data_IF_878563037406
#
_entry.id   IF_878563037406
#
_cell.length_a   1.000
_cell.length_b   1.000
_cell.length_c   1.000
_cell.angle_alpha   90.00
_cell.angle_beta   90.00
_cell.angle_gamma   90.00
#
_symmetry.space_group_name_H-M   'P 1'
#
loop_
_entity.id
_entity.type
_entity.pdbx_description
1 polymer ?
#
# COMPACT_ATOMS: atom_id res chain seq x y z
N UNK A 1 -37.82 -34.30 50.73
CA UNK A 1 -37.21 -32.61 50.58
C UNK A 1 -35.83 -32.50 50.90
N UNK A 2 -34.81 -33.01 50.68
CA UNK A 2 -33.42 -32.43 50.91
C UNK A 2 -33.21 -32.18 49.54
N UNK A 3 -33.07 -32.33 48.20
CA UNK A 3 -32.45 -32.19 47.20
C UNK A 3 -32.70 -31.28 46.11
N UNK A 4 -33.96 -30.84 46.51
CA UNK A 4 -34.63 -29.85 46.16
C UNK A 4 -34.33 -28.36 46.69
N UNK A 5 -33.83 -28.10 47.49
CA UNK A 5 -33.06 -27.39 48.38
C UNK A 5 -31.76 -26.71 47.63
N UNK A 6 -30.61 -28.08 47.34
CA UNK A 6 -29.40 -28.04 46.62
C UNK A 6 -29.41 -27.65 45.49
N UNK A 7 -30.45 -27.59 44.46
CA UNK A 7 -30.35 -27.15 43.02
C UNK A 7 -30.95 -25.72 43.39
N UNK A 8 -32.00 -25.15 44.16
CA UNK A 8 -32.19 -24.07 43.92
C UNK A 8 -31.19 -23.17 44.91
N UNK A 9 -29.91 -23.75 45.80
CA UNK A 9 -28.96 -22.99 46.43
C UNK A 9 -27.59 -23.47 45.28
N UNK A 10 -27.83 -24.10 44.76
CA UNK A 10 -26.93 -23.72 43.15
C UNK A 10 -27.23 -23.37 42.13
N UNK A 11 -28.45 -22.32 41.76
CA UNK A 11 -28.68 -21.58 40.87
C UNK A 11 -28.52 -20.15 41.68
N UNK A 12 -28.48 -19.80 42.81
CA UNK A 12 -28.66 -18.40 43.64
C UNK A 12 -27.23 -18.09 43.82
N UNK A 13 -26.34 -18.65 43.03
CA UNK A 13 -24.95 -18.29 43.10
C UNK A 13 -24.22 -18.05 42.11
N UNK A 14 -24.95 -17.79 41.24
CA UNK A 14 -24.84 -17.24 40.20
C UNK A 14 -25.35 -15.98 39.87
N UNK A 15 -24.52 -14.72 40.37
CA UNK A 15 -24.49 -13.35 40.31
C UNK A 15 -25.63 -13.11 39.06
N UNK A 16 -26.68 -12.44 39.37
CA UNK A 16 -27.11 -11.73 38.36
C UNK A 16 -26.55 -11.09 37.09
N UNK A 17 -26.15 -12.18 36.40
CA UNK A 17 -25.54 -12.04 34.90
C UNK A 17 -26.44 -10.23 34.39
N UNK A 18 -26.36 -9.04 34.84
CA UNK A 18 -26.67 -8.14 33.67
C UNK A 18 -26.58 -7.94 32.20
N UNK A 19 -26.78 -9.32 31.73
CA UNK A 19 -27.13 -9.36 30.50
C UNK A 19 -27.83 -8.29 29.79
N UNK A 20 -27.29 -7.04 28.95
CA UNK A 20 -27.79 -6.32 28.13
C UNK A 20 -27.57 -7.23 26.68
N UNK A 21 -29.00 -7.49 26.25
CA UNK A 21 -29.11 -7.30 24.58
C UNK A 21 -29.44 -6.08 24.11
N UNK A 22 -28.32 -5.73 23.51
CA UNK A 22 -27.72 -4.31 22.84
C UNK A 22 -29.11 -3.51 22.16
N UNK A 23 -29.60 -2.92 22.94
CA UNK A 23 -30.70 -1.72 22.14
C UNK A 23 -30.72 -1.35 20.61
N UNK A 24 -29.34 -1.37 20.52
CA UNK A 24 -29.09 -0.75 19.34
C UNK A 24 -28.11 -1.16 18.36
N UNK A 25 -28.11 -2.07 17.42
CA UNK A 25 -27.09 -2.94 16.73
C UNK A 25 -26.78 -2.05 15.05
N UNK A 26 -27.04 -0.62 15.15
CA UNK A 26 -26.63 0.29 14.42
C UNK A 26 -25.48 0.17 14.35
N UNK A 27 -23.99 0.21 13.11
CA UNK A 27 -22.69 0.71 13.17
C UNK A 27 -22.61 2.04 13.94
N UNK A 28 -23.43 3.19 14.06
CA UNK A 28 -23.05 4.48 14.51
C UNK A 28 -23.63 4.58 16.26
N UNK A 29 -24.14 3.59 16.28
CA UNK A 29 -24.49 2.98 17.59
C UNK A 29 -23.68 2.44 18.24
N UNK A 30 -22.76 1.55 17.79
CA UNK A 30 -21.87 0.74 17.85
C UNK A 30 -20.45 2.11 18.55
N UNK A 31 -20.56 2.49 17.03
CA UNK A 31 -19.25 3.66 17.15
C UNK A 31 -19.38 4.86 18.23
N UNK A 32 -20.14 5.37 18.45
CA UNK A 32 -21.38 6.08 19.89
C UNK A 32 -20.57 4.91 21.28
N UNK A 33 -20.83 4.31 20.94
CA UNK A 33 -20.25 3.19 22.46
C UNK A 33 -18.79 2.83 22.52
N UNK A 34 -18.12 3.03 21.35
CA UNK A 34 -16.63 3.10 21.11
C UNK A 34 -15.86 3.92 21.92
N UNK A 35 -16.48 5.14 21.26
CA UNK A 35 -16.11 6.40 21.15
C UNK A 35 -15.84 6.67 22.94
N UNK A 36 -17.83 6.57 23.37
CA UNK A 36 -17.40 6.45 24.80
C UNK A 36 -16.83 6.10 25.74
N UNK A 37 -16.93 4.73 24.93
CA UNK A 37 -15.56 3.66 26.34
C UNK A 37 -14.30 4.27 26.27
N UNK A 38 -13.87 4.87 24.88
CA UNK A 38 -12.26 5.61 24.89
C UNK A 38 -12.19 6.64 25.78
N UNK A 39 -13.28 7.49 25.81
CA UNK A 39 -12.97 8.47 26.83
C UNK A 39 -13.37 8.18 28.36
N UNK A 40 -13.54 7.06 28.43
CA UNK A 40 -13.84 6.05 30.26
C UNK A 40 -12.42 5.81 29.97
N UNK A 41 -11.99 5.19 29.36
CA UNK A 41 -10.44 4.17 29.69
C UNK A 41 -9.40 5.13 29.32
N UNK A 42 -8.38 4.60 30.32
CA UNK A 42 -6.97 4.96 29.85
C UNK A 42 -6.05 4.84 28.18
N UNK A 43 -6.69 6.10 27.64
CA UNK A 43 -6.30 5.83 25.84
C UNK A 43 -4.94 5.79 25.51
N UNK A 44 -4.19 6.18 26.03
CA UNK A 44 -2.51 5.93 26.08
C UNK A 44 -2.47 4.66 26.59
N UNK A 45 -2.84 3.78 27.42
CA UNK A 45 -2.61 2.36 27.59
C UNK A 45 -3.46 1.03 26.73
N UNK A 46 -4.58 1.92 26.30
CA UNK A 46 -5.31 1.10 25.10
C UNK A 46 -4.37 1.00 23.80
N UNK A 47 -3.62 2.35 23.49
CA UNK A 47 -3.03 2.50 22.31
C UNK A 47 -1.76 1.31 22.90
N UNK A 48 -1.34 0.51 23.54
CA UNK A 48 -0.20 0.00 23.95
C UNK A 48 -0.61 -1.44 23.28
N UNK A 49 -1.87 -1.87 23.41
CA UNK A 49 -2.80 -3.25 23.04
C UNK A 49 -2.76 -3.19 21.63
N UNK A 50 -2.59 -2.44 20.93
CA UNK A 50 -2.74 -2.57 19.22
C UNK A 50 -1.45 -3.01 18.74
N UNK A 51 -1.96 -3.73 18.01
CA UNK A 51 0.34 -4.37 17.13
C UNK A 51 -0.07 -3.37 15.82
N UNK A 52 0.78 -2.26 16.09
CA UNK A 52 0.25 -1.19 15.20
C UNK A 52 1.56 -2.12 13.83
N UNK A 53 2.61 -2.80 14.47
CA UNK A 53 2.86 -3.68 13.18
C UNK A 53 2.27 -4.32 12.09
N UNK A 54 1.60 -5.05 12.93
CA UNK A 54 0.66 -5.73 11.98
C UNK A 54 -0.52 -4.67 11.31
N UNK A 55 -0.69 -4.03 11.36
CA UNK A 55 -1.78 -2.68 11.01
C UNK A 55 -1.22 -1.83 10.03
N UNK A 56 0.13 -2.27 9.60
CA UNK A 56 0.44 -1.56 8.24
C UNK A 56 -0.66 -2.08 7.17
N UNK A 57 -0.43 -3.22 7.06
CA UNK A 57 -0.84 -3.19 6.04
C UNK A 57 -2.58 -4.19 5.99
N UNK A 58 -2.42 -4.37 6.98
CA UNK A 58 -3.97 -4.60 7.76
C UNK A 58 -4.71 -3.87 8.25
N UNK A 59 -4.52 -2.14 8.16
CA UNK A 59 -5.19 -2.00 9.09
C UNK A 59 -6.64 -1.58 7.76
N UNK A 60 -7.92 -1.34 9.06
CA UNK A 60 -9.57 -1.07 8.35
C UNK A 60 -9.57 -2.74 8.01
N UNK A 61 -9.46 -3.83 8.14
CA UNK A 61 -9.71 -5.30 7.95
C UNK A 61 -9.92 -6.13 9.02
N UNK A 62 -11.46 -6.25 8.77
CA UNK A 62 -12.12 -6.97 10.12
C UNK A 62 -11.39 -8.80 10.24
N UNK A 63 -11.67 -8.93 11.57
CA UNK A 63 -11.43 -10.49 12.17
C UNK A 63 -11.62 -11.56 10.93
N UNK A 64 -13.36 -11.37 10.54
CA UNK A 64 -13.54 -12.26 9.97
C UNK A 64 -12.91 -12.39 8.49
N UNK A 65 -12.74 -11.10 7.95
CA UNK A 65 -12.10 -11.30 6.39
C UNK A 65 -10.99 -11.99 6.24
N UNK A 66 -10.12 -11.79 7.60
CA UNK A 66 -8.75 -12.22 7.84
C UNK A 66 -8.70 -13.44 8.21
N UNK A 67 -9.62 -14.13 9.19
CA UNK A 67 -9.90 -15.44 8.67
C UNK A 67 -10.12 -16.30 8.03
N UNK A 68 -10.70 -15.85 6.90
CA UNK A 68 -11.52 -16.34 5.46
C UNK A 68 -10.12 -16.75 4.82
N UNK A 69 -9.18 -15.55 4.79
CA UNK A 69 -8.34 -15.80 4.51
C UNK A 69 -6.69 -16.31 5.03
N UNK A 70 -6.62 -17.12 5.76
CA UNK A 70 -5.87 -17.41 6.20
C UNK A 70 -4.25 -16.51 7.29
N UNK A 71 -5.12 -15.34 7.17
CA UNK A 71 -4.85 -13.93 7.52
C UNK A 71 -5.06 -13.53 9.07
N UNK A 72 -5.32 -14.58 9.80
CA UNK A 72 -6.11 -14.17 11.22
C UNK A 72 -5.29 -13.61 12.14
N UNK A 73 -3.97 -14.23 11.99
CA UNK A 73 -2.60 -13.54 12.20
C UNK A 73 -2.34 -12.16 12.58
N UNK A 74 -2.95 -11.59 11.49
CA UNK A 74 -2.45 -10.17 11.26
C UNK A 74 -3.83 -9.32 11.86
N UNK A 75 -4.74 -9.69 12.45
CA UNK A 75 -5.57 -8.69 12.96
C UNK A 75 -5.47 -8.26 13.85
N UNK A 76 -4.99 -7.14 14.34
CA UNK A 76 -4.11 -5.75 14.83
C UNK A 76 -5.25 -5.75 16.20
N UNK A 77 -6.19 -5.79 16.37
CA UNK A 77 -7.43 -5.47 17.41
C UNK A 77 -7.59 -6.37 18.28
N UNK A 78 -6.81 -7.81 18.24
CA UNK A 78 -7.25 -8.68 19.50
C UNK A 78 -6.97 -8.41 20.97
N UNK A 79 -6.00 -7.36 21.26
CA UNK A 79 -5.59 -6.99 22.29
C UNK A 79 -6.78 -5.84 22.78
N UNK A 80 -7.60 -5.64 22.38
CA UNK A 80 -8.65 -4.43 22.27
C UNK A 80 -10.12 -5.02 22.06
N UNK A 81 -9.90 -5.85 21.09
CA UNK A 81 -11.66 -6.10 20.85
C UNK A 81 -12.16 -6.42 22.08
N UNK A 82 -11.98 -7.11 23.50
CA UNK A 82 -12.63 -7.15 24.42
C UNK A 82 -13.32 -6.02 25.19
N UNK A 83 -12.21 -5.34 24.95
CA UNK A 83 -12.70 -3.94 26.00
C UNK A 83 -14.02 -3.17 25.10
N UNK A 84 -14.24 -3.41 24.07
CA UNK A 84 -14.89 -2.52 22.66
C UNK A 84 -15.66 -2.90 22.55
N UNK A 85 -15.84 -4.40 22.32
CA UNK A 85 -17.24 -5.12 21.29
C UNK A 85 -17.70 -6.24 22.45
N UNK A 86 -17.08 -6.39 23.91
CA UNK A 86 -17.71 -7.17 24.41
C UNK A 86 -17.72 -6.98 26.38
N UNK A 87 -17.53 -5.46 26.56
CA UNK A 87 -17.93 -4.95 27.63
C UNK A 87 -18.83 -3.78 26.90
N UNK A 88 -19.47 -2.61 27.55
CA UNK A 88 -20.01 -1.30 27.86
C UNK A 88 -19.82 -0.84 29.34
N UNK A 89 -19.49 0.40 29.10
CA UNK A 89 -19.36 1.46 30.10
C UNK A 89 -20.75 2.44 30.29
N UNK A 90 -21.64 1.92 31.66
CA UNK A 90 -23.27 2.07 31.36
C UNK A 90 -22.77 3.90 32.54
N UNK A 91 -23.34 4.61 31.91
CA UNK A 91 -23.81 5.75 33.65
C UNK A 91 -24.41 4.87 34.65
N UNK A 92 -23.98 5.83 35.64
CA UNK A 92 -24.68 5.95 37.04
C UNK A 92 -24.83 7.26 37.90
N UNK A 93 -26.02 7.22 38.64
CA UNK A 93 -25.91 8.18 39.67
C UNK A 93 -25.14 8.36 40.29
N UNK A 94 -24.12 9.33 40.86
CA UNK A 94 -22.73 8.99 41.94
C UNK A 94 -23.36 9.65 42.75
N UNK A 95 -23.05 8.73 43.86
CA UNK A 95 -22.86 9.53 45.92
C UNK A 95 -22.44 10.55 45.46
N UNK A 96 -22.76 11.62 46.26
CA UNK A 96 -21.62 12.93 46.63
C UNK A 96 -20.13 12.09 47.54
N UNK A 97 -19.77 11.43 47.94
CA UNK A 97 -19.09 10.39 48.74
C UNK A 97 -18.42 10.00 48.10
N UNK A 98 -18.85 9.43 46.68
CA UNK A 98 -18.00 8.56 45.49
C UNK A 98 -16.64 8.64 45.85
N UNK A 99 -15.79 10.09 45.45
CA UNK A 99 -14.70 9.87 45.49
C UNK A 99 -13.94 9.88 46.27
N UNK A 100 -14.02 9.92 47.48
CA UNK A 100 -14.08 9.39 49.36
C UNK A 100 -13.80 7.85 49.06
N UNK A 101 -14.88 7.43 48.23
CA UNK A 101 -14.89 6.28 48.76
C UNK A 101 -14.58 4.69 47.63
N UNK A 102 -14.39 5.90 46.41
CA UNK A 102 -12.95 5.06 45.85
C UNK A 102 -11.75 5.65 45.96
N UNK A 103 -11.20 6.68 46.75
CA UNK A 103 -10.09 7.07 46.77
C UNK A 103 -9.41 6.06 48.33
N UNK A 104 -10.29 5.79 49.19
CA UNK A 104 -10.24 4.58 50.43
C UNK A 104 -10.15 2.91 49.64
N UNK A 105 -10.87 2.78 48.61
CA UNK A 105 -10.98 1.58 47.61
C UNK A 105 -9.59 1.65 47.05
N UNK A 106 -9.10 2.09 46.02
CA UNK A 106 -8.06 2.27 45.69
C UNK A 106 -6.31 2.35 46.37
N UNK A 107 -6.84 2.88 47.61
CA UNK A 107 -5.65 2.97 48.83
C UNK A 107 -5.52 1.65 49.26
N UNK A 108 -6.57 1.41 49.97
CA UNK A 108 -7.14 -0.32 50.04
C UNK A 108 -5.87 -1.19 49.09
N UNK A 109 -6.57 -1.19 47.59
CA UNK A 109 -6.16 -1.95 46.83
C UNK A 109 -4.81 -1.98 46.86
N UNK A 110 -4.05 -0.71 46.39
CA UNK A 110 -2.62 -0.94 46.21
C UNK A 110 -1.80 -1.33 47.61
N UNK A 111 -2.04 -1.29 48.92
CA UNK A 111 -1.45 -1.59 49.67
C UNK A 111 -1.44 -2.77 49.68
N UNK A 112 -2.63 -3.61 49.62
CA UNK A 112 -3.26 -4.87 49.64
C UNK A 112 -1.88 -5.66 48.21
N UNK A 113 -2.32 -5.18 47.30
CA UNK A 113 -1.22 -5.61 46.09
C UNK A 113 0.15 -5.17 45.96
N UNK A 114 0.55 -4.17 46.40
CA UNK A 114 1.88 -4.04 46.01
C UNK A 114 2.75 -4.33 48.17
N UNK A 115 4.22 -4.87 47.73
CA UNK A 115 4.79 -4.67 49.26
C UNK A 115 5.42 -3.67 49.19
N UNK A 116 4.33 -2.48 50.15
CA UNK A 116 4.11 -1.25 50.63
C UNK A 116 5.53 -1.58 51.79
N UNK A 117 6.60 -0.65 51.98
CA UNK A 117 7.42 -0.69 53.17
C UNK A 117 6.74 0.07 54.38
N UNK A 118 5.94 0.76 53.81
CA UNK A 118 5.24 1.96 55.40
C UNK A 118 4.03 1.42 55.79
N UNK A 119 3.61 -0.05 55.68
CA UNK A 119 2.09 0.15 56.02
C UNK A 119 2.44 -0.93 57.25
N UNK A 120 1.93 -0.37 58.46
CA UNK A 120 1.78 -0.77 59.96
C UNK A 120 1.33 -2.23 59.92
N UNK A 121 -0.09 -1.80 59.89
CA UNK A 121 -1.18 -2.71 59.56
C UNK A 121 -2.03 -2.47 58.85
N UNK A 122 -2.33 -4.20 58.15
CA UNK A 122 -2.82 -4.35 56.85
C UNK A 122 -4.49 -5.41 56.97
N UNK A 123 -5.30 -5.62 56.59
CA UNK A 123 -6.23 -6.85 56.34
C UNK A 123 -6.80 -6.86 55.28
N UNK A 124 -6.58 -7.65 54.65
CA UNK A 124 -6.50 -7.94 52.91
C UNK A 124 -6.58 -9.14 52.68
N UNK A 125 -8.24 -9.81 53.47
CA UNK A 125 -8.06 -11.56 53.76
C UNK A 125 -8.60 -11.49 52.29
N UNK A 126 -9.95 -10.57 52.45
CA UNK A 126 -10.85 -10.60 51.32
C UNK A 126 -10.51 -10.82 49.72
N UNK A 127 -8.62 -10.24 49.54
CA UNK A 127 -8.15 -10.05 48.42
C UNK A 127 -7.46 -11.12 47.74
N UNK A 128 -7.29 -12.12 46.55
CA UNK A 128 -6.94 -12.96 45.88
C UNK A 128 -5.18 -12.11 45.41
N UNK A 129 -4.04 -12.55 46.45
CA UNK A 129 -3.54 -11.69 45.98
C UNK A 129 -2.68 -12.00 44.78
N UNK A 130 -3.26 -12.97 44.23
CA UNK A 130 -2.71 -14.00 42.83
C UNK A 130 -3.14 -13.16 41.37
N UNK A 131 -3.87 -12.78 41.40
CA UNK A 131 -5.21 -12.70 40.30
C UNK A 131 -5.56 -10.77 40.35
N UNK A 132 -5.64 -10.37 42.04
CA UNK A 132 -6.27 -9.23 42.74
C UNK A 132 -8.17 -9.23 42.30
N UNK A 133 -8.06 -10.38 42.27
CA UNK A 133 -9.62 -10.40 42.56
C UNK A 133 -10.16 -10.52 44.03
N UNK A 134 -11.54 -10.19 43.92
CA UNK A 134 -11.93 -9.23 45.42
C UNK A 134 -13.57 -10.86 45.31
N UNK A 135 -13.21 -11.50 46.40
CA UNK A 135 -14.06 -13.12 46.39
C UNK A 135 -15.46 -12.60 46.90
N UNK A 136 -15.72 -11.93 47.80
CA UNK A 136 -17.22 -10.87 48.41
C UNK A 136 -17.09 -9.51 48.34
N UNK A 137 -17.83 -8.64 47.66
CA UNK A 137 -17.67 -7.18 47.70
C UNK A 137 -17.83 -6.96 49.27
N UNK A 138 -19.43 -7.63 49.84
CA UNK A 138 -19.89 -6.91 50.86
C UNK A 138 -18.66 -7.02 52.19
N UNK A 139 -18.03 -8.38 51.72
CA UNK A 139 -17.19 -8.72 53.05
C UNK A 139 -15.57 -7.73 52.83
N UNK A 140 -15.48 -7.51 51.72
CA UNK A 140 -14.40 -6.50 51.44
C UNK A 140 -14.86 -5.17 52.05
N UNK A 141 -15.75 -4.43 51.39
CA UNK A 141 -16.27 -3.31 52.60
C UNK A 141 -16.27 -3.52 53.50
N UNK A 142 -16.50 -4.46 54.37
CA UNK A 142 -16.83 -4.96 56.21
C UNK A 142 -15.54 -4.81 56.58
N UNK A 143 -14.90 -5.37 55.93
CA UNK A 143 -13.47 -6.22 56.93
C UNK A 143 -12.17 -5.62 56.65
N UNK A 144 -11.99 -5.20 55.76
CA UNK A 144 -10.52 -4.64 54.56
C UNK A 144 -10.00 -3.28 55.35
N UNK A 145 -8.97 -3.03 55.97
CA UNK A 145 -8.57 -1.83 56.38
C UNK A 145 -7.24 -1.76 56.23
N UNK A 146 -6.45 -0.23 56.04
CA UNK A 146 -5.17 -0.27 55.82
C UNK A 146 -4.76 0.92 56.54
N UNK A 147 -3.38 0.69 57.71
CA UNK A 147 -3.06 1.79 58.74
C UNK A 147 -1.53 1.86 57.88
N UNK A 148 -1.17 3.72 57.27
CA UNK A 148 0.01 3.79 57.33
C UNK A 148 0.94 4.86 57.92
N UNK A 149 1.96 4.81 58.41
CA UNK A 149 2.76 5.42 59.06
C UNK A 149 2.32 6.90 59.17
N UNK A 150 1.80 7.25 60.46
CA UNK A 150 1.41 8.71 60.89
C UNK A 150 -0.12 8.89 60.40
N UNK A 151 -0.81 8.03 59.66
CA UNK A 151 -2.17 8.14 59.84
C UNK A 151 -3.42 7.40 60.17
N UNK A 152 -4.67 7.79 60.15
CA UNK A 152 -5.58 7.10 60.76
C UNK A 152 -6.03 5.75 59.64
N UNK A 153 -6.51 4.58 60.44
CA UNK A 153 -6.59 3.77 59.61
C UNK A 153 -7.69 3.95 58.83
N UNK A 154 -7.95 2.95 57.18
CA UNK A 154 -8.15 3.64 56.10
C UNK A 154 -9.29 2.60 55.96
N UNK A 155 -10.50 2.44 56.28
CA UNK A 155 -11.65 1.83 56.05
C UNK A 155 -13.07 2.47 55.42
N UNK A 156 -13.86 1.71 55.52
CA UNK A 156 -15.19 1.84 55.07
C UNK A 156 -16.56 1.97 55.88
N UNK A 157 -17.20 3.31 56.20
CA UNK A 157 -18.13 2.89 57.09
C UNK A 157 -19.81 2.08 56.43
N UNK A 158 -20.63 2.20 57.50
CA UNK A 158 -21.96 1.35 56.82
C UNK A 158 -22.57 1.57 55.64
N UNK A 159 -22.41 3.35 56.07
CA UNK A 159 -23.02 3.85 54.78
C UNK A 159 -22.14 3.89 53.55
N UNK A 160 -21.25 3.48 53.16
CA UNK A 160 -20.15 3.41 52.21
C UNK A 160 -20.57 2.05 51.33
N UNK A 161 -20.84 1.21 52.33
CA UNK A 161 -20.78 -0.68 51.62
C UNK A 161 -21.13 -0.53 50.71
N UNK A 162 -22.74 -0.10 50.54
CA UNK A 162 -23.62 -0.34 48.89
C UNK A 162 -22.05 0.08 47.88
N UNK A 163 -21.96 1.59 47.92
CA UNK A 163 -20.99 1.97 47.00
C UNK A 163 -19.57 1.19 46.93
N UNK A 164 -19.00 1.07 47.94
CA UNK A 164 -17.81 -0.20 47.63
C UNK A 164 -18.38 -1.26 47.22
N UNK A 165 -19.48 -1.83 47.35
CA UNK A 165 -19.35 -2.78 46.64
C UNK A 165 -19.77 -2.70 45.10
N UNK A 166 -20.23 -1.52 44.96
CA UNK A 166 -20.40 -1.62 43.31
C UNK A 166 -18.96 -1.30 42.78
N UNK A 167 -18.30 -0.35 43.12
CA UNK A 167 -16.47 -0.45 42.97
C UNK A 167 -16.20 -1.69 42.76
N UNK A 168 -16.53 -2.55 43.78
CA UNK A 168 -15.71 -3.68 43.69
C UNK A 168 -15.82 -4.66 42.28
N UNK A 169 -17.27 -4.53 42.13
CA UNK A 169 -17.79 -5.75 40.99
C UNK A 169 -16.98 -5.13 40.16
N UNK A 170 -17.39 -3.36 39.59
CA UNK A 170 -16.67 -2.88 38.21
C UNK A 170 -15.45 -3.74 38.20
N UNK A 171 -14.83 -3.31 39.44
CA UNK A 171 -12.98 -3.73 39.47
C UNK A 171 -12.94 -5.32 39.08
N UNK A 172 -13.54 -6.22 39.83
CA UNK A 172 -13.46 -7.44 39.69
C UNK A 172 -13.58 -7.71 38.38
N UNK A 173 -14.35 -7.17 37.35
CA UNK A 173 -14.45 -7.27 35.53
C UNK A 173 -13.16 -6.91 35.12
N UNK A 174 -13.26 -5.60 35.71
CA UNK A 174 -11.99 -4.69 35.01
C UNK A 174 -10.78 -5.65 35.22
N UNK A 175 -10.28 -6.45 36.59
CA UNK A 175 -9.49 -7.12 36.35
C UNK A 175 -9.69 -9.01 35.62
N UNK A 176 -10.40 -9.08 35.91
CA UNK A 176 -10.58 -10.16 34.86
C UNK A 176 -10.77 -9.99 32.99
N UNK A 177 -10.62 -9.17 32.73
CA UNK A 177 -10.43 -8.41 31.51
C UNK A 177 -8.97 -7.81 31.37
N UNK A 178 -8.13 -6.94 32.35
CA UNK A 178 -6.56 -7.30 32.48
C UNK A 178 -5.89 -8.35 32.35
N UNK A 179 -6.72 -9.33 33.14
CA UNK A 179 -5.74 -11.00 33.35
C UNK A 179 -5.96 -11.38 31.56
N UNK A 180 -7.25 -11.13 30.75
CA UNK A 180 -6.80 -11.75 29.54
C UNK A 180 -6.01 -11.05 28.58
N UNK A 181 -5.21 -10.07 29.00
CA UNK A 181 -4.76 -9.27 27.98
C UNK A 181 -3.41 -8.94 28.82
N UNK A 182 -2.95 -9.68 29.62
CA UNK A 182 -1.44 -9.62 30.39
C UNK A 182 -1.17 -8.56 31.09
N UNK A 183 -2.21 -7.64 31.66
CA UNK A 183 -1.89 -6.56 32.48
C UNK A 183 -2.42 -6.67 33.67
N UNK A 184 -1.72 -7.00 34.50
CA UNK A 184 -2.24 -7.44 36.23
C UNK A 184 -2.73 -6.15 36.54
N UNK A 185 -1.66 -5.25 36.75
CA UNK A 185 -2.47 -3.60 37.68
C UNK A 185 -3.45 -2.95 36.90
N UNK A 186 -3.67 -3.23 35.40
CA UNK A 186 -4.22 -2.34 34.82
C UNK A 186 -5.46 -1.55 35.48
N UNK A 187 -6.17 -1.85 36.03
CA UNK A 187 -6.98 -1.53 36.73
C UNK A 187 -7.07 -0.73 38.22
N UNK A 188 -5.48 -1.11 38.77
CA UNK A 188 -5.70 -0.47 39.95
C UNK A 188 -4.36 0.70 39.46
N UNK A 189 -4.01 0.76 38.30
CA UNK A 189 -3.64 1.94 37.67
C UNK A 189 -3.92 2.73 37.04
N UNK A 190 -4.90 2.90 36.83
CA UNK A 190 -5.75 3.67 36.61
C UNK A 190 -6.25 3.83 35.06
N UNK A 191 -6.51 2.27 34.71
CA UNK A 191 -7.41 1.64 33.36
C UNK A 191 -8.38 2.42 33.11
N UNK A 192 -8.94 1.85 34.28
CA UNK A 192 -10.54 2.44 34.53
C UNK A 192 -10.83 3.61 35.35
N UNK A 193 -10.78 4.20 35.53
CA UNK A 193 -10.93 5.60 36.43
C UNK A 193 -12.20 6.07 36.94
N UNK A 194 -13.27 6.05 35.76
CA UNK A 194 -14.53 6.29 35.91
C UNK A 194 -15.42 5.19 37.07
N UNK A 195 -15.08 4.82 37.96
CA UNK A 195 -15.68 3.90 39.00
C UNK A 195 -16.75 4.32 39.58
N UNK A 196 -16.99 6.33 39.69
CA UNK A 196 -18.08 6.83 40.20
C UNK A 196 -19.16 7.27 39.37
N UNK A 197 -18.80 7.46 38.21
CA UNK A 197 -20.24 7.54 36.95
C UNK A 197 -20.36 6.62 35.98
N UNK A 198 -19.52 5.00 35.96
CA UNK A 198 -19.38 4.45 35.26
C UNK A 198 -19.54 3.08 35.49
N UNK A 199 -20.51 2.30 35.65
CA UNK A 199 -20.40 0.74 36.00
C UNK A 199 -20.06 -0.38 34.66
N UNK A 200 -19.22 -1.40 34.37
CA UNK A 200 -18.97 -2.33 33.34
C UNK A 200 -19.68 -3.23 33.65
N UNK A 201 -20.57 -3.80 32.67
CA UNK A 201 -21.38 -4.34 31.91
C UNK A 201 -21.11 -5.57 30.82
N UNK A 202 -20.92 -6.81 30.85
CA UNK A 202 -20.63 -8.05 29.85
C UNK A 202 -21.98 -7.59 28.99
N UNK A 203 -21.43 -7.72 27.22
CA UNK A 203 -22.19 -7.64 26.04
C UNK A 203 -22.13 -8.87 25.71
N UNK A 204 -22.96 -9.48 25.37
CA UNK A 204 -23.67 -11.12 24.88
C UNK A 204 -24.34 -11.21 23.66
N UNK A 205 -24.41 -9.66 22.49
CA UNK A 205 -24.94 -10.06 21.41
C UNK A 205 -23.98 -10.28 20.01
N UNK A 206 -24.21 -11.69 19.76
CA UNK A 206 -23.39 -12.06 18.62
C UNK A 206 -23.66 -10.94 17.23
N UNK A 207 -24.25 -10.06 16.96
CA UNK A 207 -24.85 -9.70 15.92
C UNK A 207 -23.37 -8.31 16.19
N UNK A 208 -23.83 -7.98 17.42
CA UNK A 208 -23.02 -6.43 17.74
C UNK A 208 -21.54 -7.01 17.52
N UNK A 209 -21.21 -7.69 18.48
CA UNK A 209 -19.82 -8.22 18.62
C UNK A 209 -18.96 -8.34 16.62
N UNK A 210 -19.76 -9.30 16.13
CA UNK A 210 -19.50 -8.90 14.81
C UNK A 210 -18.86 -8.10 13.89
N UNK A 211 -20.59 -7.10 14.56
CA UNK A 211 -20.22 -5.52 13.27
C UNK A 211 -18.92 -4.65 14.21
N UNK A 212 -18.83 -5.23 15.94
CA UNK A 212 -18.08 -4.03 15.79
C UNK A 212 -16.72 -4.73 15.70
N UNK A 213 -16.21 -5.92 15.66
CA UNK A 213 -14.92 -6.32 15.34
C UNK A 213 -14.81 -6.25 14.06
N UNK A 214 -15.23 -6.40 12.72
CA UNK A 214 -15.30 -6.03 11.45
C UNK A 214 -15.26 -4.96 10.74
N UNK A 215 -16.22 -3.59 11.60
CA UNK A 215 -16.05 -2.68 10.94
C UNK A 215 -15.70 -1.60 11.69
N UNK A 216 -16.68 -1.34 12.93
CA UNK A 216 -16.44 -0.47 13.61
C UNK A 216 -15.58 0.14 14.57
N UNK A 217 -15.07 -1.54 15.13
CA UNK A 217 -13.38 -1.51 15.64
C UNK A 217 -12.17 -0.82 14.66
N UNK A 218 -11.98 -1.59 13.61
CA UNK A 218 -10.64 -1.41 12.90
C UNK A 218 -10.92 0.38 12.55
N UNK A 219 -12.35 0.84 12.35
CA UNK A 219 -12.26 2.23 11.67
C UNK A 219 -12.12 3.30 12.64
N UNK A 220 -12.35 2.69 13.82
CA UNK A 220 -12.28 4.03 14.95
C UNK A 220 -11.04 4.18 14.97
N UNK A 221 -10.07 2.86 15.23
CA UNK A 221 -8.75 2.65 15.54
C UNK A 221 -7.75 3.33 14.15
N UNK A 222 -8.32 3.18 13.17
CA UNK A 222 -7.57 4.02 11.92
C UNK A 222 -7.45 5.19 11.92
N UNK A 223 -8.95 5.46 12.47
CA UNK A 223 -9.22 7.13 12.88
C UNK A 223 -8.30 7.85 13.81
N UNK A 224 -7.82 6.80 15.03
CA UNK A 224 -6.75 7.32 16.14
C UNK A 224 -5.55 7.05 15.98
N UNK A 225 -5.58 6.43 14.75
CA UNK A 225 -3.96 6.17 14.51
C UNK A 225 -3.53 7.08 13.74
N UNK A 226 -4.62 7.74 12.84
CA UNK A 226 -4.17 8.94 11.66
C UNK A 226 -3.78 10.10 12.39
N UNK A 227 -4.67 10.61 13.59
CA UNK A 227 -4.81 11.67 14.14
C UNK A 227 -5.40 11.58 15.66
N UNK A 228 -4.59 11.17 16.75
CA UNK A 228 -5.37 11.20 18.01
C UNK A 228 -6.34 12.15 18.63
N UNK A 229 -6.49 13.39 18.29
CA UNK A 229 -7.08 14.67 18.48
C UNK A 229 -8.13 14.46 17.29
N UNK A 230 -8.58 14.20 16.27
CA UNK A 230 -9.83 13.89 15.36
C UNK A 230 -10.83 12.98 15.82
N UNK A 231 -10.76 12.00 16.97
CA UNK A 231 -11.60 11.60 17.73
C UNK A 231 -13.37 12.68 18.10
N UNK A 232 -13.65 13.15 17.26
CA UNK A 232 -14.93 13.59 17.61
C UNK A 232 -15.86 12.40 17.52
N UNK A 233 -17.25 12.46 18.48
CA UNK A 233 -18.79 12.44 18.54
C UNK A 233 -18.97 12.42 16.76
N UNK A 234 -18.66 13.33 16.39
CA UNK A 234 -18.87 13.50 14.64
C UNK A 234 -18.92 11.94 13.89
N UNK A 235 -17.77 11.57 14.05
CA UNK A 235 -17.00 10.46 13.25
C UNK A 235 -17.83 9.38 13.43
N UNK A 236 -18.61 8.77 14.37
CA UNK A 236 -19.81 8.38 14.29
C UNK A 236 -21.18 8.62 13.82
N UNK A 237 -21.29 9.75 13.11
CA UNK A 237 -22.48 10.53 12.72
C UNK A 237 -22.13 9.86 11.04
N UNK A 238 -23.37 8.69 10.96
CA UNK A 238 -23.01 8.01 9.29
C UNK A 238 -21.73 7.08 9.62
N UNK A 239 -21.74 6.10 10.13
CA UNK A 239 -20.76 5.57 10.47
C UNK A 239 -20.43 4.58 9.26
N UNK A 240 -21.79 4.14 8.48
CA UNK A 240 -22.02 3.29 7.54
C UNK A 240 -21.05 3.74 6.54
N UNK A 241 -21.56 5.12 5.87
CA UNK A 241 -20.99 6.00 4.93
C UNK A 241 -19.50 6.28 4.87
N UNK A 242 -19.37 6.30 6.02
CA UNK A 242 -17.81 6.84 6.89
C UNK A 242 -17.01 5.79 6.79
N UNK A 243 -17.21 4.36 7.14
CA UNK A 243 -16.59 3.38 7.01
C UNK A 243 -16.45 2.80 5.40
N UNK A 244 -17.68 2.78 5.00
CA UNK A 244 -17.23 2.64 3.39
C UNK A 244 -16.44 3.22 2.55
N UNK A 245 -16.36 4.58 2.91
CA UNK A 245 -15.57 5.74 2.54
C UNK A 245 -13.94 5.49 2.51
N UNK A 246 -14.04 5.15 3.60
CA UNK A 246 -12.42 4.54 4.26
C UNK A 246 -11.83 3.23 3.58
N UNK A 247 -12.38 2.31 3.32
CA UNK A 247 -12.33 1.37 2.83
C UNK A 247 -11.84 1.12 1.18
N UNK A 248 -13.03 2.17 0.94
CA UNK A 248 -13.15 2.30 -0.38
C UNK A 248 -11.38 3.00 -1.13
N UNK A 249 -11.46 4.16 -0.07
CA UNK A 249 -10.10 5.31 -0.42
C UNK A 249 -8.83 4.00 -0.49
N UNK A 250 -8.66 3.47 0.44
CA UNK A 250 -7.26 2.69 0.98
C UNK A 250 -6.97 1.53 0.12
N UNK A 251 -8.35 0.51 -0.31
CA UNK A 251 -8.35 -0.14 -1.29
C UNK A 251 -7.61 0.22 -2.59
N UNK A 252 -8.63 1.52 -3.32
CA UNK A 252 -8.00 2.42 -4.41
C UNK A 252 -6.31 2.83 -4.62
N UNK A 253 -6.09 3.02 -3.42
CA UNK A 253 -4.36 3.81 -3.28
C UNK A 253 -3.61 2.01 -3.16
N UNK A 254 -4.41 1.03 -2.87
CA UNK A 254 -3.68 0.15 -2.93
C UNK A 254 -3.04 -0.52 -4.04
N UNK A 255 -4.63 -0.46 -5.15
CA UNK A 255 -4.76 -1.16 -6.59
C UNK A 255 -3.85 -0.06 -7.55
N UNK A 256 -3.83 1.38 -6.91
CA UNK A 256 -3.32 1.99 -7.65
C UNK A 256 -1.48 1.86 -7.44
N UNK A 257 -1.28 1.87 -6.51
CA UNK A 257 -0.13 1.09 -5.91
C UNK A 257 0.52 0.05 -7.14
N UNK A 258 -0.36 -1.19 -6.70
CA UNK A 258 0.36 -2.17 -7.45
C UNK A 258 -0.18 -2.10 -8.91
N UNK A 259 -0.70 -1.27 -10.09
CA UNK A 259 -0.90 -1.13 -10.87
C UNK A 259 0.50 -0.59 -11.68
N UNK A 260 0.78 0.78 -10.96
CA UNK A 260 2.03 1.45 -11.38
C UNK A 260 3.56 0.23 -10.91
N UNK A 261 3.43 -0.46 -10.06
CA UNK A 261 4.85 -1.69 -10.37
C UNK A 261 4.10 -2.37 -11.49
N UNK A 262 3.19 -3.14 -11.48
CA UNK A 262 3.02 -3.56 -13.35
C UNK A 262 3.34 -2.85 -14.10
N UNK A 263 3.00 -1.91 -14.38
CA UNK A 263 3.66 -0.93 -15.60
C UNK A 263 4.46 -0.71 -15.73
N UNK A 264 5.29 -0.26 -14.51
CA UNK A 264 6.93 -0.37 -14.91
C UNK A 264 7.27 -1.48 -15.39
N UNK A 265 7.09 -2.93 -15.23
CA UNK A 265 7.69 -3.95 -15.83
C UNK A 265 7.02 -3.99 -16.91
N UNK A 266 5.90 -3.54 -17.57
CA UNK A 266 6.07 -3.70 -18.42
C UNK A 266 6.37 -2.87 -19.26
N UNK A 267 7.22 -1.58 -19.21
CA UNK A 267 7.37 -0.42 -19.62
C UNK A 267 9.02 -0.88 -19.97
N UNK A 268 9.49 -1.30 -18.61
CA UNK A 268 10.70 -2.48 -19.37
C UNK A 268 10.95 -3.63 -20.80
N UNK A 269 10.23 -4.46 -20.04
CA UNK A 269 9.71 -5.07 -21.61
C UNK A 269 9.65 -4.41 -23.04
N UNK A 270 9.00 -3.69 -22.54
CA UNK A 270 8.54 -2.58 -24.22
C UNK A 270 10.11 -1.78 -24.59
N UNK A 271 10.38 -1.39 -23.25
CA UNK A 271 12.14 -0.83 -23.29
C UNK A 271 12.93 -1.69 -24.15
N UNK A 272 12.90 -3.24 -23.33
CA UNK A 272 14.12 -4.26 -24.04
C UNK A 272 13.85 -4.26 -25.61
N UNK A 273 12.48 -4.76 -25.82
CA UNK A 273 12.07 -5.20 -27.32
C UNK A 273 13.01 -4.09 -28.09
N UNK A 274 12.45 -3.19 -27.56
CA UNK A 274 12.73 -1.80 -28.44
C UNK A 274 14.00 -1.54 -28.41
N UNK A 275 15.09 -1.85 -27.81
CA UNK A 275 16.29 -1.73 -27.71
C UNK A 275 17.23 -2.70 -28.83
N UNK A 276 16.19 -4.03 -28.64
CA UNK A 276 16.93 -5.09 -29.87
C UNK A 276 15.85 -4.76 -30.96
N UNK A 277 15.18 -3.87 -31.51
CA UNK A 277 14.54 -4.14 -32.83
C UNK A 277 15.35 -2.83 -33.03
N UNK A 278 15.63 -2.03 -32.18
CA UNK A 278 16.61 -0.68 -32.86
C UNK A 278 18.18 -1.14 -33.53
N UNK A 279 18.73 -2.14 -32.16
CA UNK A 279 20.40 -2.35 -32.46
C UNK A 279 20.03 -3.29 -34.08
N UNK A 280 19.05 -4.26 -33.65
CA UNK A 280 18.95 -5.01 -35.46
C UNK A 280 18.89 -3.97 -36.72
N UNK A 281 17.90 -3.19 -36.63
CA UNK A 281 18.35 -1.87 -37.40
C UNK A 281 19.47 -1.19 -37.71
N UNK A 282 20.44 -0.50 -36.58
CA UNK A 282 21.69 -0.22 -37.24
C UNK A 282 22.95 -1.17 -37.33
N UNK A 283 22.58 -2.63 -37.07
CA UNK A 283 23.24 -3.39 -37.65
C UNK A 283 23.41 -3.41 -39.28
N UNK A 284 21.90 -3.67 -39.77
CA UNK A 284 21.26 -3.30 -41.49
C UNK A 284 21.99 -2.08 -41.67
N UNK A 285 21.72 -1.14 -41.08
CA UNK A 285 22.21 0.07 -41.59
C UNK A 285 24.00 0.31 -42.08
N UNK A 286 24.96 -0.38 -41.08
CA UNK A 286 25.96 -0.43 -41.70
C UNK A 286 26.66 -1.32 -42.71
N UNK A 287 26.16 -2.21 -42.62
CA UNK A 287 25.82 -3.28 -43.96
C UNK A 287 25.25 -2.51 -45.45
N UNK A 288 24.27 -1.78 -45.38
CA UNK A 288 23.69 -1.01 -46.21
C UNK A 288 24.55 0.14 -47.31
N UNK A 289 25.16 0.81 -46.06
CA UNK A 289 25.89 1.64 -46.27
C UNK A 289 27.36 1.42 -47.01
N UNK A 290 27.92 0.47 -46.56
CA UNK A 290 29.08 -0.83 -47.53
C UNK A 290 28.67 -1.08 -48.53
N UNK A 291 27.27 -1.45 -48.99
CA UNK A 291 26.21 -1.55 -49.82
C UNK A 291 26.38 -0.37 -51.32
N UNK A 292 25.97 0.81 -50.48
CA UNK A 292 26.20 1.76 -50.78
C UNK A 292 27.40 2.39 -51.54
N UNK A 293 28.41 2.48 -50.78
CA UNK A 293 29.63 2.47 -51.00
C UNK A 293 30.24 1.86 -52.48
N UNK A 294 29.60 0.36 -52.46
CA UNK A 294 30.76 -0.73 -53.59
C UNK A 294 29.68 -0.03 -54.75
N UNK A 295 28.24 0.18 -54.56
CA UNK A 295 27.36 0.59 -56.20
C UNK A 295 27.78 1.53 -56.46
N UNK A 296 28.26 2.64 -55.50
CA UNK A 296 28.15 4.06 -55.95
C UNK A 296 29.82 4.28 -56.77
N UNK A 297 30.72 3.44 -56.29
CA UNK A 297 31.80 3.56 -56.92
C UNK A 297 31.91 2.49 -58.30
N UNK A 298 31.32 1.46 -58.09
CA UNK A 298 31.08 0.57 -59.59
C UNK A 298 30.62 2.01 -60.43
N UNK A 299 29.38 2.71 -60.08
CA UNK A 299 28.63 4.01 -61.15
C UNK A 299 29.67 4.78 -61.40
N UNK A 300 30.51 5.26 -60.69
CA UNK A 300 31.71 6.19 -60.87
C UNK A 300 32.63 5.76 -61.67
N UNK A 301 33.21 4.42 -61.58
CA UNK A 301 34.21 3.99 -62.38
C UNK A 301 33.74 4.09 -63.96
N UNK A 302 32.69 3.38 -64.14
CA UNK A 302 31.78 3.80 -65.80
C UNK A 302 31.51 4.55 -65.61
N UNK A 303 31.01 6.71 -65.35
CA UNK A 303 30.69 7.18 -65.64
C UNK A 303 32.31 8.05 -65.83
N UNK A 304 33.44 7.37 -65.30
CA UNK A 304 34.80 8.07 -65.40
C UNK A 304 35.42 7.62 -66.48
N UNK A 305 35.10 6.11 -67.53
CA UNK A 305 35.92 5.39 -67.90
C UNK A 305 36.74 6.37 -68.94
N UNK A 306 38.25 5.20 -68.37
CA UNK A 306 39.54 6.25 -68.79
C UNK A 306 39.99 5.90 -70.11
N UNK A 307 39.16 5.39 -71.08
CA UNK A 307 39.41 5.57 -72.53
C UNK A 307 39.94 7.47 -73.49
N UNK A 308 40.40 7.36 -74.32
CA UNK A 308 40.57 8.91 -74.70
C UNK A 308 38.97 10.01 -75.45
N UNK A 309 38.03 8.94 -75.00
CA UNK A 309 37.24 9.74 -75.08
C UNK A 309 36.26 9.69 -73.97
N UNK A 310 35.16 10.26 -74.13
CA UNK A 310 34.27 10.63 -72.53
C UNK A 310 32.69 10.36 -73.00
N UNK A 311 31.80 10.05 -72.50
CA UNK A 311 30.55 9.62 -73.14
C UNK A 311 29.28 10.68 -72.24
N UNK A 312 28.77 11.23 -73.67
CA UNK A 312 27.79 11.73 -73.34
C UNK A 312 26.39 10.95 -72.90
N UNK A 313 26.02 11.56 -71.38
CA UNK A 313 24.91 10.60 -71.23
C UNK A 313 23.31 10.74 -71.48
N UNK A 314 22.46 9.77 -72.07
CA UNK A 314 20.81 10.28 -71.94
C UNK A 314 20.64 11.02 -70.52
N UNK A 315 19.42 12.24 -70.87
CA UNK A 315 18.65 12.66 -70.14
C UNK A 315 18.35 11.77 -68.86
N UNK A 316 17.86 10.92 -68.88
CA UNK A 316 17.63 10.07 -67.94
C UNK A 316 18.70 9.19 -66.70
N UNK A 317 19.64 9.03 -67.37
CA UNK A 317 21.04 8.88 -66.95
C UNK A 317 21.40 9.86 -65.81
N UNK A 318 21.21 11.07 -66.45
CA UNK A 318 21.38 12.57 -65.82
C UNK A 318 20.75 12.80 -64.25
N UNK A 319 19.20 12.26 -64.85
CA UNK A 319 18.06 12.55 -63.92
C UNK A 319 18.01 11.73 -62.70
N UNK A 320 18.69 10.51 -63.13
CA UNK A 320 18.76 9.44 -62.22
C UNK A 320 20.11 10.06 -61.39
N UNK A 321 20.99 10.06 -61.83
CA UNK A 321 22.42 10.68 -61.16
C UNK A 321 22.47 11.92 -59.92
N UNK A 322 21.29 13.07 -60.70
CA UNK A 322 20.77 13.87 -59.76
C UNK A 322 19.87 13.62 -58.55
N UNK A 323 19.34 12.12 -58.69
CA UNK A 323 18.64 11.87 -57.76
C UNK A 323 19.49 11.42 -56.53
N UNK A 324 20.20 10.64 -56.77
CA UNK A 324 20.90 9.55 -56.16
C UNK A 324 21.67 10.66 -55.67
N UNK A 325 22.55 11.99 -56.00
CA UNK A 325 23.25 13.13 -55.61
C UNK A 325 22.33 13.55 -54.40
N UNK A 326 21.07 13.60 -54.89
CA UNK A 326 20.44 14.68 -53.79
C UNK A 326 20.18 14.30 -52.38
N UNK A 327 20.17 12.21 -52.34
CA UNK A 327 19.86 11.72 -51.37
C UNK A 327 21.28 11.22 -50.56
N UNK A 328 22.25 11.34 -51.13
CA UNK A 328 23.65 11.16 -50.67
C UNK A 328 24.17 12.41 -49.68
N UNK A 329 23.54 13.55 -50.33
CA UNK A 329 23.72 15.17 -50.04
C UNK A 329 22.97 14.81 -48.43
N UNK A 330 21.69 14.48 -48.60
CA UNK A 330 20.35 14.17 -47.37
C UNK A 330 21.15 13.40 -45.98
N UNK A 331 21.98 12.21 -46.68
CA UNK A 331 22.49 11.09 -45.72
C UNK A 331 23.62 12.09 -44.74
N UNK A 332 24.56 12.64 -45.96
CA UNK A 332 25.83 13.24 -45.18
C UNK A 332 25.07 14.42 -44.19
N UNK A 333 24.32 15.31 -44.52
CA UNK A 333 23.26 16.26 -43.51
C UNK A 333 22.62 15.81 -42.13
N UNK A 334 22.34 14.68 -42.69
CA UNK A 334 21.52 13.77 -41.26
C UNK A 334 23.16 13.09 -40.70
N UNK A 335 24.12 12.54 -41.47
CA UNK A 335 25.09 12.23 -40.77
C UNK A 335 26.01 13.47 -39.62
N UNK A 336 25.60 14.31 -40.23
CA UNK A 336 26.25 15.57 -39.42
C UNK A 336 25.46 15.64 -38.45
N UNK A 337 24.42 15.85 -38.00
CA UNK A 337 23.24 16.07 -36.62
C UNK A 337 23.75 14.97 -35.69
N UNK A 338 24.23 13.54 -36.35
CA UNK A 338 24.75 12.29 -35.29
C UNK A 338 25.79 12.76 -34.87
N UNK A 339 26.85 13.00 -35.98
CA UNK A 339 28.27 13.58 -34.98
C UNK A 339 28.35 14.71 -33.62
N UNK A 340 27.06 14.83 -33.53
CA UNK A 340 26.79 15.65 -32.48
C UNK A 340 26.29 15.32 -30.90
N UNK A 341 26.39 13.67 -31.14
CA UNK A 341 25.44 12.61 -30.08
C UNK A 341 25.55 13.52 -28.42
N UNK A 342 24.67 13.88 -28.01
CA UNK A 342 24.74 14.07 -26.22
C UNK A 342 25.47 12.88 -25.44
N UNK A 343 25.75 13.42 -24.17
CA UNK A 343 26.38 12.00 -23.46
C UNK A 343 25.21 11.15 -23.00
N UNK A 344 23.81 11.64 -22.63
CA UNK A 344 23.07 11.43 -22.16
C UNK A 344 21.95 10.52 -22.76
N UNK A 345 21.59 9.63 -21.94
CA UNK A 345 20.54 8.21 -23.04
C UNK A 345 19.07 9.00 -23.14
N UNK A 346 18.55 10.06 -22.44
CA UNK A 346 17.36 10.90 -22.74
C UNK A 346 17.32 11.24 -24.01
N UNK A 347 18.35 12.34 -24.14
CA UNK A 347 18.75 13.04 -25.58
C UNK A 347 19.34 12.13 -26.12
N UNK A 348 19.44 11.18 -26.34
CA UNK A 348 19.94 10.40 -27.38
C UNK A 348 18.91 9.73 -28.07
N UNK A 349 17.80 8.97 -26.93
CA UNK A 349 16.73 9.21 -27.42
C UNK A 349 15.36 9.89 -28.63
N UNK A 350 16.18 11.19 -28.40
CA UNK A 350 15.17 12.26 -28.79
C UNK A 350 15.93 12.58 -30.75
N UNK A 351 17.25 11.79 -30.90
CA UNK A 351 18.08 12.09 -32.34
C UNK A 351 17.46 10.55 -32.88
N UNK A 352 16.73 9.80 -32.58
CA UNK A 352 16.54 8.49 -32.96
C UNK A 352 16.03 8.50 -34.39
N UNK A 353 15.29 9.39 -34.43
CA UNK A 353 14.25 9.77 -35.34
C UNK A 353 15.55 10.22 -36.90
N UNK A 354 16.39 10.65 -36.39
CA UNK A 354 17.25 11.28 -37.46
C UNK A 354 18.34 10.26 -38.12
N UNK A 355 18.75 8.79 -37.05
CA UNK A 355 18.80 7.54 -37.39
C UNK A 355 18.42 6.87 -37.97
N UNK A 356 16.77 6.65 -38.10
CA UNK A 356 16.30 6.29 -38.57
C UNK A 356 15.45 6.57 -40.20
N UNK A 357 15.92 8.36 -40.31
CA UNK A 357 15.32 9.07 -41.40
C UNK A 357 17.35 8.60 -42.25
N UNK A 358 18.25 8.69 -41.79
CA UNK A 358 19.53 8.34 -42.15
C UNK A 358 19.07 7.18 -42.75
N UNK A 359 19.04 5.46 -42.43
CA UNK A 359 18.91 4.49 -42.56
C UNK A 359 17.55 4.17 -43.79
N UNK A 360 16.70 5.36 -43.92
CA UNK A 360 15.85 4.90 -45.57
C UNK A 360 16.49 5.78 -46.11
N UNK A 361 16.82 6.56 -45.92
CA UNK A 361 17.93 7.83 -47.24
C UNK A 361 19.18 6.16 -47.91
N UNK A 362 19.89 5.94 -47.09
CA UNK A 362 21.04 4.38 -47.29
C UNK A 362 19.70 3.62 -48.20
N UNK A 363 19.32 2.95 -47.71
CA UNK A 363 17.97 1.99 -48.52
C UNK A 363 17.69 2.96 -50.03
N UNK A 364 17.39 4.20 -49.83
CA UNK A 364 16.77 4.48 -51.27
C UNK A 364 17.78 4.98 -51.89
N UNK A 365 19.10 5.84 -51.59
CA UNK A 365 19.74 5.95 -52.42
C UNK A 365 20.91 4.29 -53.18
N UNK A 366 21.07 3.20 -51.98
CA UNK A 366 21.16 1.98 -53.00
C UNK A 366 20.34 1.62 -54.16
N UNK A 367 18.67 1.78 -53.95
CA UNK A 367 18.36 1.58 -55.10
C UNK A 367 18.47 2.40 -56.41
N UNK A 368 18.60 3.85 -56.21
CA UNK A 368 18.63 4.80 -57.28
C UNK A 368 20.53 4.14 -58.02
N UNK A 369 21.58 4.10 -56.96
CA UNK A 369 22.57 3.65 -57.49
C UNK A 369 22.41 1.96 -58.41
N UNK A 370 21.58 1.14 -57.87
CA UNK A 370 21.67 0.15 -58.89
C UNK A 370 20.63 0.55 -60.41
N UNK A 371 19.62 1.13 -60.20
CA UNK A 371 19.09 1.71 -61.29
C UNK A 371 19.95 2.81 -62.38
N UNK A 372 21.04 3.25 -61.87
CA UNK A 372 21.58 3.75 -62.48
C UNK A 372 22.64 3.07 -63.01
N UNK A 373 23.45 1.84 -62.47
CA UNK A 373 24.42 1.03 -62.86
C UNK A 373 23.54 0.44 -63.91
N UNK A 374 22.69 0.00 -64.04
CA UNK A 374 21.71 -0.48 -65.10
C UNK A 374 21.96 0.45 -66.41
N UNK A 375 21.20 1.40 -66.02
CA UNK A 375 21.44 2.56 -67.30
C UNK A 375 22.28 2.66 -67.84
N UNK A 376 23.55 2.95 -66.92
CA UNK A 376 25.07 3.41 -67.99
C UNK A 376 25.81 2.27 -67.84
N UNK A 377 25.29 0.96 -67.84
CA UNK A 377 26.00 -0.57 -68.21
C UNK A 377 24.99 -1.52 -69.45
N UNK A 378 23.81 -0.97 -70.01
CA UNK A 378 22.85 -0.92 -70.55
C UNK A 378 23.21 -0.19 -71.89
N UNK A 379 24.32 0.98 -72.08
CA UNK A 379 24.39 1.74 -72.97
C UNK A 379 23.71 3.03 -73.47
N UNK A 380 23.18 3.65 -72.38
CA UNK A 380 22.50 4.61 -72.33
C UNK A 380 23.30 6.04 -72.36
N UNK A 381 24.07 5.86 -73.88
CA UNK A 381 24.69 7.60 -73.76
C UNK A 381 25.10 7.20 -75.47
N UNK A 382 24.87 8.76 -76.06
CA UNK A 382 24.67 8.92 -76.91
C UNK A 382 25.47 9.50 -78.22
N UNK A 383 26.58 9.98 -77.98
CA UNK A 383 28.14 10.08 -78.56
C UNK A 383 29.21 10.24 -77.89
N UNK A 384 30.12 9.96 -78.19
CA UNK A 384 31.83 9.77 -77.63
C UNK A 384 32.68 11.68 -77.77
N UNK A 385 32.13 11.87 -76.39
CA UNK A 385 32.96 13.85 -76.83
C UNK A 385 34.17 13.52 -76.18
N UNK A 386 34.92 14.82 -76.59
CA UNK A 386 36.56 14.56 -76.63
C UNK A 386 36.74 15.94 -75.37
N UNK A 387 35.42 16.02 -74.75
CA UNK A 387 35.59 17.09 -73.66
C UNK A 387 34.93 16.74 -72.74
N UNK A 388 35.32 16.26 -71.18
CA UNK A 388 34.91 16.14 -70.09
C UNK A 388 33.75 16.88 -69.57
N UNK A 389 32.65 16.55 -69.23
CA UNK A 389 31.50 17.23 -68.11
C UNK A 389 32.40 17.33 -66.52
N UNK A 390 32.40 18.53 -66.66
CA UNK A 390 32.60 19.32 -65.00
C UNK A 390 32.28 19.25 -64.48
N UNK A 391 30.76 19.47 -65.10
CA UNK A 391 29.51 18.98 -63.53
C UNK A 391 29.66 17.83 -62.89
N UNK A 392 28.92 17.12 -63.66
CA UNK A 392 29.27 15.74 -63.29
C UNK A 392 30.56 14.94 -62.62
N UNK A 393 31.87 15.15 -62.98
CA UNK A 393 33.19 15.12 -62.76
C UNK A 393 32.99 16.11 -61.04
N UNK A 394 32.59 16.95 -60.94
CA UNK A 394 32.63 17.74 -59.86
C UNK A 394 31.62 17.01 -58.36
N UNK A 395 30.72 16.41 -59.06
CA UNK A 395 29.61 16.25 -58.73
C UNK A 395 29.95 14.79 -57.78
N UNK A 396 30.44 13.97 -58.95
CA UNK A 396 30.82 12.81 -58.59
C UNK A 396 32.02 12.87 -57.32
N UNK A 397 32.69 13.55 -57.40
CA UNK A 397 33.98 13.94 -56.44
C UNK A 397 33.59 14.40 -54.47
N UNK A 398 32.54 15.17 -54.84
CA UNK A 398 31.87 15.57 -53.83
C UNK A 398 31.16 14.41 -52.88
N UNK A 399 29.89 13.55 -54.03
CA UNK A 399 29.44 12.40 -53.35
C UNK A 399 30.62 11.07 -52.93
N UNK A 400 31.50 11.28 -53.73
CA UNK A 400 32.88 10.08 -53.09
C UNK A 400 33.43 10.72 -51.62
N UNK A 401 33.79 12.32 -51.97
CA UNK A 401 33.65 12.57 -50.58
C UNK A 401 32.90 12.87 -49.33
N UNK A 402 31.76 12.52 -49.28
CA UNK A 402 30.93 12.56 -48.44
C UNK A 402 30.85 11.03 -48.01
N UNK A 403 30.19 10.30 -48.71
CA UNK A 403 30.20 9.18 -48.75
C UNK A 403 31.46 8.11 -48.00
N UNK A 404 32.53 8.33 -48.69
CA UNK A 404 33.95 8.46 -47.35
C UNK A 404 34.24 8.68 -46.07
N UNK A 405 33.43 10.29 -46.09
CA UNK A 405 33.73 10.48 -44.34
C UNK A 405 32.49 9.69 -43.70
N UNK A 406 31.18 9.44 -44.41
CA UNK A 406 30.32 8.74 -43.71
C UNK A 406 30.56 7.42 -43.38
N UNK A 407 31.28 6.74 -43.87
CA UNK A 407 32.26 5.28 -44.13
C UNK A 407 32.57 5.14 -42.31
N UNK A 408 33.62 6.50 -42.67
CA UNK A 408 34.61 6.17 -41.67
C UNK A 408 34.11 6.59 -40.59
N UNK A 409 33.89 7.14 -40.17
CA UNK A 409 33.05 7.71 -38.45
C UNK A 409 31.51 6.94 -38.09
N UNK A 410 30.96 6.40 -39.31
CA UNK A 410 29.47 6.07 -38.95
C UNK A 410 29.18 4.64 -38.02
N UNK A 411 30.00 3.70 -38.49
CA UNK A 411 30.19 2.78 -37.78
C UNK A 411 30.59 2.76 -36.29
N UNK A 412 31.66 3.63 -35.96
CA UNK A 412 31.63 3.99 -34.73
C UNK A 412 30.79 4.74 -34.25
N UNK A 413 30.42 6.02 -34.57
CA UNK A 413 28.68 6.26 -34.28
C UNK A 413 27.93 5.15 -33.59
N UNK A 414 27.27 4.69 -34.39
CA UNK A 414 26.66 2.92 -33.86
C UNK A 414 27.00 2.41 -33.06
N UNK A 415 28.40 1.93 -32.79
CA UNK A 415 28.73 1.03 -32.19
C UNK A 415 28.39 2.30 -30.37
N UNK A 416 28.91 3.40 -30.54
CA UNK A 416 28.34 3.93 -29.44
C UNK A 416 27.05 4.15 -29.02
N UNK A 417 26.15 4.91 -30.06
CA UNK A 417 25.13 4.61 -29.68
C UNK A 417 24.48 3.17 -29.21
N UNK A 418 24.87 2.12 -29.75
CA UNK A 418 24.72 0.92 -28.80
C UNK A 418 24.82 0.27 -27.44
N UNK A 419 25.98 0.40 -27.39
CA UNK A 419 26.53 0.91 -26.28
C UNK A 419 25.90 1.85 -24.94
N UNK A 420 25.53 3.21 -25.43
CA UNK A 420 24.84 3.85 -24.28
C UNK A 420 23.45 3.35 -24.12
N UNK A 421 22.73 2.71 -25.39
CA UNK A 421 21.11 1.87 -24.91
C UNK A 421 21.84 0.66 -23.97
N UNK A 422 22.44 0.19 -24.48
CA UNK A 422 22.82 -1.02 -23.27
C UNK A 422 23.11 -0.87 -22.48
N UNK A 423 23.75 0.56 -21.81
CA UNK A 423 24.33 1.10 -20.41
C UNK A 423 23.59 0.93 -19.54
N UNK A 424 22.03 1.01 -19.88
CA UNK A 424 21.29 1.06 -18.93
C UNK A 424 20.86 -0.41 -18.41
N UNK A 425 21.75 -0.86 -17.25
CA UNK A 425 20.94 -2.03 -16.48
C UNK A 425 19.69 -2.49 -16.45
N UNK A 426 19.09 -3.24 -16.83
CA UNK A 426 17.63 -3.82 -16.88
C UNK A 426 16.86 -3.95 -15.36
N UNK A 427 16.22 -3.59 -15.10
CA UNK A 427 15.62 -4.18 -13.71
C UNK A 427 15.57 -5.26 -13.49
N UNK A 428 15.18 -5.93 -14.65
CA UNK A 428 15.21 -7.17 -14.83
C UNK A 428 16.97 -8.33 -14.46
N UNK A 429 17.64 -7.49 -14.77
CA UNK A 429 18.90 -7.94 -14.86
C UNK A 429 19.13 -7.83 -13.01
N UNK A 430 18.37 -6.93 -12.31
CA UNK A 430 18.64 -7.14 -10.55
C UNK A 430 17.65 -8.20 -10.10
N UNK A 431 17.17 -9.59 -10.67
CA UNK A 431 15.97 -10.29 -10.75
C UNK A 431 15.86 -10.55 -9.25
N UNK A 432 16.64 -9.90 -8.22
CA UNK A 432 15.92 -10.22 -6.53
C UNK A 432 15.36 -8.43 -6.15
N UNK A 433 15.78 -7.72 -7.18
CA UNK A 433 14.96 -6.46 -7.26
C UNK A 433 13.29 -6.20 -8.19
N UNK A 434 13.65 -7.00 -8.92
CA UNK A 434 12.35 -7.47 -9.31
C UNK A 434 11.71 -8.28 -9.22
N UNK A 435 11.91 -9.37 -8.43
CA UNK A 435 11.05 -10.21 -7.53
C UNK A 435 10.68 -9.54 -6.48
N UNK A 436 11.04 -8.68 -5.93
CA UNK A 436 10.91 -7.74 -4.25
C UNK A 436 9.51 -7.32 -4.98
N UNK A 437 9.85 -6.11 -5.70
CA UNK A 437 8.83 -5.36 -6.33
C UNK A 437 7.39 -5.98 -6.70
N UNK A 438 7.64 -7.40 -7.66
CA UNK A 438 6.82 -8.16 -8.10
C UNK A 438 5.77 -8.62 -6.99
N UNK A 439 6.12 -9.12 -6.25
CA UNK A 439 5.63 -9.58 -4.78
C UNK A 439 4.76 -8.27 -4.13
N UNK A 440 5.85 -7.57 -4.03
CA UNK A 440 4.66 -6.45 -3.23
C UNK A 440 3.66 -6.07 -4.11
N UNK A 441 3.66 -5.91 -5.23
CA UNK A 441 3.03 -5.88 -6.39
C UNK A 441 1.64 -6.42 -5.95
N UNK A 442 1.84 -7.72 -5.66
CA UNK A 442 0.83 -8.91 -5.74
C UNK A 442 0.64 -8.62 -4.13
N UNK A 443 0.96 -8.40 -3.32
CA UNK A 443 0.56 -8.19 -2.02
C UNK A 443 -0.50 -7.20 -1.45
N UNK A 444 -0.20 -5.62 -2.26
CA UNK A 444 -1.21 -4.99 -2.47
C UNK A 444 -1.93 -5.18 -3.24
N UNK A 445 -2.36 -6.06 -4.05
CA UNK A 445 -3.34 -5.99 -5.05
C UNK A 445 -4.41 -7.40 -3.56
N UNK A 446 -3.58 -8.39 -3.00
CA UNK A 446 -4.24 -8.88 -2.46
C UNK A 446 -5.06 -8.71 -0.92
N UNK A 447 -4.24 -7.50 -0.70
CA UNK A 447 -4.72 -6.61 0.53
C UNK A 447 -5.89 -6.09 0.03
N UNK A 448 -5.99 -5.08 -0.93
CA UNK A 448 -7.36 -4.82 -1.69
C UNK A 448 -8.57 -5.32 -2.36
N UNK A 449 -7.93 -6.60 -2.73
CA UNK A 449 -9.32 -7.28 -2.87
C UNK A 449 -9.95 -8.00 -1.38
N UNK A 450 -9.10 -7.94 -0.34
CA UNK A 450 -9.62 -8.42 0.94
C UNK A 450 -10.58 -7.21 1.20
N UNK A 451 -10.29 -5.70 1.23
CA UNK A 451 -10.81 -4.54 1.38
C UNK A 451 -12.06 -4.69 0.87
N UNK A 452 -11.86 -4.89 -0.77
CA UNK A 452 -13.37 -5.23 -2.03
C UNK A 452 -14.39 -6.34 -1.02
N UNK A 453 -13.73 -7.63 -0.22
CA UNK A 453 -14.38 -8.34 0.28
C UNK A 453 -15.37 -7.85 1.54
N UNK A 454 -14.50 -7.01 2.45
CA UNK A 454 -14.98 -6.09 3.27
C UNK A 454 -16.41 -5.46 3.54
N UNK A 455 -15.72 -4.23 2.00
CA UNK A 455 -16.75 -3.40 1.60
C UNK A 455 -18.10 -3.93 1.16
N UNK A 456 -18.46 -5.12 -0.07
CA UNK A 456 -19.36 -6.29 -0.23
C UNK A 456 -19.89 -6.33 0.86
N UNK A 457 -19.26 -6.89 2.12
CA UNK A 457 -20.02 -7.79 3.16
C UNK A 457 -20.50 -6.56 4.27
N UNK A 458 -20.26 -5.49 3.97
CA UNK A 458 -20.79 -4.25 4.95
C UNK A 458 -22.04 -3.67 4.03
N UNK A 459 -22.49 -3.46 2.52
CA UNK A 459 -22.80 -3.12 1.62
C UNK A 459 -24.00 -3.77 2.22
N UNK A 460 -23.88 -5.06 2.46
CA UNK A 460 -25.25 -6.17 2.71
C UNK A 460 -25.32 -6.13 3.78
N UNK A 461 -24.82 -5.14 4.68
CA UNK A 461 -25.41 -5.28 5.92
C UNK A 461 -26.49 -3.98 5.75
N UNK A 462 -26.02 -2.78 5.03
CA UNK A 462 -26.67 -1.98 4.82
C UNK A 462 -27.83 -1.93 4.20
N UNK A 463 -27.91 -2.95 3.10
CA UNK A 463 -29.08 -3.22 2.27
C UNK A 463 -30.39 -3.49 3.26
N UNK A 464 -29.62 -4.47 4.18
CA UNK A 464 -31.15 -5.50 5.06
C UNK A 464 -31.02 -4.41 5.97
N UNK A 465 -30.43 -3.54 6.43
CA UNK A 465 -30.87 -2.56 7.96
C UNK A 465 -31.92 -1.52 7.49
N UNK A 466 -31.97 -1.33 5.67
CA UNK A 466 -33.38 -0.09 5.63
C UNK A 466 -35.17 -1.18 5.57
N UNK A 467 -34.89 -2.63 5.81
CA UNK A 467 -36.08 -3.33 6.35
C UNK A 467 -35.85 -3.82 7.88
N UNK A 468 -36.82 -2.82 8.37
CA UNK A 468 -37.22 -2.41 9.72
C UNK A 468 -37.89 -4.07 10.34
N UNK A 469 -37.58 -5.03 9.76
CA UNK A 469 -38.87 -6.00 10.08
C UNK A 469 -38.12 -7.48 10.31
N UNK A 470 -36.23 -7.14 10.52
CA UNK A 470 -35.64 -8.57 10.44
C UNK A 470 -35.08 -8.72 12.12
N UNK A 471 -35.52 -7.88 13.35
CA UNK A 471 -35.58 -8.88 14.36
C UNK A 471 -36.11 -10.00 14.71
N UNK A 472 -37.52 -10.32 14.37
CA UNK A 472 -37.58 -11.70 14.42
C UNK A 472 -37.21 -12.91 13.48
N UNK A 473 -35.85 -12.96 12.66
CA UNK A 473 -35.50 -13.99 11.98
C UNK A 473 -34.08 -14.83 12.11
N UNK A 474 -33.14 -14.68 13.26
CA UNK A 474 -32.02 -14.98 13.37
C UNK A 474 -32.30 -16.12 13.75
N UNK A 475 -33.24 -17.40 13.36
CA UNK A 475 -32.53 -18.54 13.42
C UNK A 475 -31.94 -18.91 12.28
N UNK A 476 -30.54 -18.95 12.85
CA UNK A 476 -29.15 -19.53 11.98
C UNK A 476 -28.75 -21.17 12.27
N UNK A 477 -29.86 -22.01 11.67
CA UNK A 477 -29.21 -23.55 11.08
C UNK A 477 -28.54 -23.39 9.73
#
# INVERSE_FOLDING_TARGET
MQIIALIILYVSNFISCNILQSDSNTLSSICDNILSSLQILNKNQVLRLINREKCRNYELLGEKILNLSDKSQNYCYRGVQFLFCNLRYQPYESNFNCEHIKDKFIKIMKTCSYHTPNALEKNCSSINSENLTIFDALEFCRTNYVTLNGEKQTQFEPVEHEYCSKIVESFNLCQYVSRRLNLRNYCIDGGFQNYCTHYIKEVRDGTYEAMCKNFVLPFVFSKLMEDPESLKPSVCAKADENISSSLLNLRDQLMFKSKSFFDAFQSEFAYKKWVQDLESRLDGMVIDLRDLINQSNLCFQYLNYPHRFFYAYDNVVIGEFAKAKEIVDRIYNNFNQLSHLPQEIVQLINHIDSVINMDKAIKEANIHFRDLYTLISSGSHYYFSLRRDRTLQNNMMVMESNLNRISLFLPNNIAHIKQKINAGTPFEANLGKASMLHQRANDFKNIASLLEAQLTALYKIMAKSKDSNFIRSLDLT
#
